data_IF_370355123595
#
_entry.id   IF_370355123595
#
_cell.length_a   1.000
_cell.length_b   1.000
_cell.length_c   1.000
_cell.angle_alpha   90.00
_cell.angle_beta   90.00
_cell.angle_gamma   90.00
#
_symmetry.space_group_name_H-M   'P 1'
#
loop_
_entity.id
_entity.type
_entity.pdbx_description
1 polymer ?
#
# COMPACT_ATOMS: atom_id res chain seq x y z
N UNK A 1 18.87 23.02 1.47
CA UNK A 1 20.54 22.08 2.23
C UNK A 1 21.79 23.07 2.46
N UNK A 2 22.07 23.91 1.26
CA UNK A 2 23.34 24.48 1.43
C UNK A 2 22.93 25.39 2.68
N UNK A 3 22.28 26.16 2.66
CA UNK A 3 21.69 26.63 4.16
C UNK A 3 22.09 26.37 5.34
N UNK A 4 22.19 24.66 5.20
CA UNK A 4 22.24 24.60 6.65
C UNK A 4 22.86 23.24 6.59
N UNK A 5 24.13 23.89 5.70
CA UNK A 5 25.07 22.50 6.05
C UNK A 5 24.45 21.25 6.08
N UNK A 6 24.04 21.00 5.06
CA UNK A 6 23.54 19.81 5.24
C UNK A 6 24.53 18.79 4.64
N UNK A 7 25.01 18.95 3.63
CA UNK A 7 26.44 18.38 2.79
C UNK A 7 28.06 19.03 2.86
N UNK A 8 28.85 18.15 2.56
CA UNK A 8 30.26 18.61 2.14
C UNK A 8 30.59 18.91 0.94
N UNK A 9 32.01 19.32 1.28
CA UNK A 9 32.38 19.58 -0.90
C UNK A 9 32.12 18.25 -1.45
N UNK A 10 32.36 17.06 -0.92
CA UNK A 10 32.41 16.02 -1.64
C UNK A 10 30.50 15.44 -1.84
N UNK A 11 29.83 16.03 -1.14
CA UNK A 11 28.33 15.90 -1.17
C UNK A 11 27.74 14.92 -0.33
N UNK A 12 28.51 14.22 0.44
CA UNK A 12 27.92 13.35 1.76
C UNK A 12 26.89 14.36 2.64
N UNK A 13 26.06 13.48 2.92
CA UNK A 13 24.82 13.95 3.61
C UNK A 13 24.97 13.73 5.45
N UNK A 14 24.90 14.87 6.16
CA UNK A 14 25.11 15.15 7.54
C UNK A 14 23.95 14.21 8.40
N UNK A 15 24.22 13.27 9.46
CA UNK A 15 23.14 13.11 10.44
C UNK A 15 22.75 13.84 11.23
N UNK A 16 21.73 13.26 11.69
CA UNK A 16 20.85 14.08 13.32
C UNK A 16 22.21 14.86 14.65
N UNK A 17 23.22 13.83 14.13
CA UNK A 17 24.54 14.47 15.16
C UNK A 17 25.69 15.32 14.47
N UNK A 18 25.39 15.52 12.98
CA UNK A 18 26.10 16.83 12.59
C UNK A 18 27.68 16.09 11.89
N UNK A 19 27.73 14.73 12.23
CA UNK A 19 28.67 13.49 10.96
C UNK A 19 28.37 13.29 9.98
N UNK A 20 29.28 13.59 8.63
CA UNK A 20 28.92 12.71 7.52
C UNK A 20 29.06 11.49 7.56
N UNK A 21 28.26 10.75 6.78
CA UNK A 21 27.65 9.42 6.36
C UNK A 21 28.66 9.29 4.95
N UNK A 22 29.62 8.16 5.64
CA UNK A 22 30.41 7.66 4.49
C UNK A 22 29.97 6.97 3.54
N UNK A 23 30.20 7.31 2.28
CA UNK A 23 29.31 6.73 0.82
C UNK A 23 28.23 7.08 0.11
N UNK A 24 27.70 8.58 1.31
CA UNK A 24 26.12 8.63 0.69
C UNK A 24 26.66 9.79 -0.32
N UNK A 25 25.54 10.19 -1.12
CA UNK A 25 26.04 11.32 -1.85
C UNK A 25 24.26 12.21 -2.87
N UNK A 26 24.60 13.21 -1.97
CA UNK A 26 23.68 14.19 -2.64
C UNK A 26 22.95 14.00 -3.97
N UNK A 27 23.83 13.81 -4.99
CA UNK A 27 23.56 13.48 -6.38
C UNK A 27 22.60 12.18 -6.85
N UNK A 28 23.37 11.28 -6.22
CA UNK A 28 22.72 9.80 -6.07
C UNK A 28 21.24 10.34 -5.58
N UNK A 29 20.94 10.27 -4.39
CA UNK A 29 19.85 10.69 -3.55
C UNK A 29 18.93 11.96 -4.30
N UNK A 30 19.02 13.02 -4.85
CA UNK A 30 18.34 14.00 -5.50
C UNK A 30 17.72 13.02 -6.71
N UNK A 31 18.99 12.04 -7.79
CA UNK A 31 18.48 11.64 -9.19
C UNK A 31 17.60 10.38 -8.52
N UNK A 32 18.28 9.85 -7.29
CA UNK A 32 16.70 8.63 -6.45
C UNK A 32 15.19 9.71 -6.21
N UNK A 33 15.10 10.16 -5.46
CA UNK A 33 14.01 11.35 -5.46
C UNK A 33 13.47 11.94 -6.90
N UNK A 34 13.58 12.02 -7.95
CA UNK A 34 13.76 12.57 -9.58
C UNK A 34 13.42 10.92 -10.28
N UNK A 35 13.70 9.75 -9.53
CA UNK A 35 13.75 8.89 -10.32
C UNK A 35 13.61 7.60 -9.80
N UNK A 36 12.04 6.79 -10.27
CA UNK A 36 11.62 5.55 -9.42
C UNK A 36 13.13 4.76 -9.64
N UNK A 37 13.78 4.52 -8.06
CA UNK A 37 15.06 3.74 -8.22
C UNK A 37 15.23 3.07 -6.92
N UNK A 38 16.37 2.28 -6.32
CA UNK A 38 16.62 1.39 -5.15
C UNK A 38 16.73 2.03 -3.98
N UNK A 39 16.26 1.74 -2.77
CA UNK A 39 16.46 2.38 -1.24
C UNK A 39 18.33 2.51 -1.66
N UNK A 40 18.18 3.89 -1.20
CA UNK A 40 19.75 4.42 -1.00
C UNK A 40 20.29 4.70 0.68
N UNK A 41 21.65 4.29 0.88
CA UNK A 41 21.79 4.61 2.04
C UNK A 41 21.70 6.10 2.59
N UNK A 42 21.39 6.63 3.40
CA UNK A 42 21.01 7.94 4.04
C UNK A 42 19.84 8.72 3.67
N UNK A 43 19.05 7.66 3.24
CA UNK A 43 17.43 8.17 2.48
C UNK A 43 16.55 9.19 3.49
N UNK A 44 16.97 8.53 4.51
CA UNK A 44 16.35 8.89 6.02
C UNK A 44 16.70 10.48 6.53
N UNK A 45 17.76 10.41 6.64
CA UNK A 45 18.72 11.88 6.88
C UNK A 45 18.46 13.14 6.07
N UNK A 46 18.52 12.39 4.55
CA UNK A 46 18.24 13.49 3.61
C UNK A 46 16.56 13.78 3.80
N UNK A 47 15.83 13.51 4.36
CA UNK A 47 14.13 13.93 4.57
C UNK A 47 14.36 14.50 5.45
N UNK A 48 15.30 14.23 6.35
CA UNK A 48 14.92 15.01 7.81
C UNK A 48 15.94 16.51 7.53
N UNK A 49 17.39 16.16 6.69
CA UNK A 49 17.35 17.50 6.12
C UNK A 49 16.93 18.74 5.39
N UNK A 50 15.68 18.41 4.24
CA UNK A 50 15.21 18.51 3.68
C UNK A 50 13.69 19.47 4.50
N UNK A 51 13.42 19.07 5.78
CA UNK A 51 12.35 19.67 6.37
C UNK A 51 13.22 20.86 7.01
N UNK A 52 14.30 20.55 7.70
CA UNK A 52 15.22 21.74 8.44
C UNK A 52 15.21 22.97 7.83
N UNK A 53 15.39 22.16 6.14
CA UNK A 53 15.86 23.15 4.72
C UNK A 53 14.59 24.35 4.66
N UNK A 54 13.51 23.91 5.53
CA UNK A 54 12.19 24.38 4.81
C UNK A 54 11.91 24.37 3.40
N UNK A 55 12.58 22.96 3.07
CA UNK A 55 12.26 22.72 1.51
C UNK A 55 11.28 21.40 2.04
N UNK A 56 9.98 21.55 1.16
CA UNK A 56 9.17 20.65 0.99
C UNK A 56 10.02 19.08 0.45
N UNK A 57 9.69 17.81 1.32
CA UNK A 57 9.88 16.67 0.26
C UNK A 57 9.21 16.63 -0.70
N UNK A 58 7.86 17.00 -0.34
CA UNK A 58 6.71 16.50 -1.49
C UNK A 58 7.30 17.29 -3.11
N UNK A 59 7.99 18.48 -3.02
CA UNK A 59 8.79 19.14 -4.68
C UNK A 59 9.65 18.08 -5.15
N UNK A 60 10.14 16.92 -4.67
CA UNK A 60 10.55 15.99 -5.47
C UNK A 60 9.99 14.80 -6.04
N UNK A 61 9.38 15.61 -6.98
CA UNK A 61 8.82 14.11 -8.13
C UNK A 61 8.62 13.01 -8.26
N UNK A 62 7.98 12.34 -7.10
CA UNK A 62 7.11 11.25 -7.21
C UNK A 62 6.31 11.39 -6.93
N UNK A 63 4.61 11.45 -7.66
CA UNK A 63 3.58 11.28 -7.79
C UNK A 63 3.02 10.25 -6.79
N UNK A 64 3.24 9.47 -6.02
CA UNK A 64 3.26 8.62 -4.77
C UNK A 64 3.24 9.41 -3.75
N UNK A 65 4.13 10.63 -3.21
CA UNK A 65 4.04 11.35 -1.76
C UNK A 65 3.44 12.36 -2.43
N UNK A 66 2.10 12.72 -3.23
CA UNK A 66 1.92 13.93 -3.05
C UNK A 66 0.55 14.10 -2.21
N UNK A 67 0.07 13.96 -0.94
CA UNK A 67 -0.41 13.81 -0.08
C UNK A 67 -0.11 14.96 1.22
N UNK A 68 -0.56 16.49 1.00
CA UNK A 68 -0.47 17.55 1.61
C UNK A 68 -0.35 16.59 3.10
N UNK A 69 1.18 17.00 3.78
CA UNK A 69 1.27 16.66 5.24
C UNK A 69 0.10 16.55 5.98
N UNK A 70 -0.68 17.63 6.35
CA UNK A 70 -2.45 18.25 7.11
C UNK A 70 -3.25 16.89 6.40
N UNK A 71 -3.34 16.57 5.28
CA UNK A 71 -4.07 15.59 5.33
C UNK A 71 -3.73 14.49 5.19
N UNK A 72 -2.26 14.23 5.64
CA UNK A 72 -2.07 12.70 6.34
C UNK A 72 -2.38 12.51 7.62
N UNK A 73 -2.35 13.69 8.42
CA UNK A 73 -2.74 13.83 9.96
C UNK A 73 -3.65 13.87 10.11
N UNK A 74 -4.84 14.39 9.03
CA UNK A 74 -6.25 14.03 9.50
C UNK A 74 -6.87 12.54 8.79
N UNK A 75 -6.30 12.60 8.07
CA UNK A 75 -6.51 10.51 7.90
C UNK A 75 -5.78 9.78 8.76
N UNK A 76 -5.07 10.05 9.85
CA UNK A 76 -4.77 9.25 10.68
C UNK A 76 -5.45 9.61 11.92
N UNK A 77 -5.91 10.99 12.20
CA UNK A 77 -6.70 11.27 13.47
C UNK A 77 -7.85 10.59 13.29
N UNK A 78 -8.25 10.59 12.08
CA UNK A 78 -10.12 9.85 11.57
C UNK A 78 -9.99 8.35 11.76
N UNK A 79 -8.54 7.70 11.03
CA UNK A 79 -8.64 5.97 11.34
C UNK A 79 -8.57 5.41 12.37
N UNK A 80 -7.54 6.59 13.30
CA UNK A 80 -7.18 5.53 14.67
C UNK A 80 -8.26 5.71 15.69
N UNK A 81 -8.96 7.25 15.96
CA UNK A 81 -9.96 7.37 17.01
C UNK A 81 -11.23 6.85 16.78
N UNK A 82 -11.58 6.10 18.07
CA UNK A 82 -12.74 5.29 18.18
C UNK A 82 -13.70 6.01 18.70
N UNK A 83 -13.99 7.33 18.44
CA UNK A 83 -14.60 8.20 18.76
C UNK A 83 -15.37 8.11 17.29
N UNK A 84 -14.66 8.11 15.72
CA UNK A 84 -14.74 8.98 14.79
C UNK A 84 -15.73 7.44 14.28
N UNK A 85 -16.77 7.69 13.31
CA UNK A 85 -17.45 6.65 12.64
C UNK A 85 -16.36 6.01 11.29
N UNK A 86 -15.54 6.76 11.17
CA UNK A 86 -14.67 6.19 10.12
C UNK A 86 -13.69 5.04 10.72
N UNK A 87 -13.86 5.29 11.74
CA UNK A 87 -11.84 4.23 12.66
C UNK A 87 -12.13 2.86 11.67
N UNK A 88 -10.89 2.22 12.23
CA UNK A 88 -10.53 1.14 11.30
C UNK A 88 -11.40 0.68 10.17
N UNK A 89 -11.93 1.64 9.39
CA UNK A 89 -12.79 1.44 8.46
C UNK A 89 -12.28 0.88 6.70
N UNK A 90 -13.36 1.17 6.28
CA UNK A 90 -12.68 0.68 4.72
C UNK A 90 -12.26 1.97 4.12
N UNK A 91 -11.91 2.17 2.92
CA UNK A 91 -11.41 3.25 1.98
C UNK A 91 -12.66 4.02 1.29
N UNK A 92 -13.57 3.61 1.18
CA UNK A 92 -14.77 4.35 1.37
C UNK A 92 -15.55 5.46 2.30
N UNK A 93 -15.79 4.69 3.35
CA UNK A 93 -15.75 5.19 4.42
C UNK A 93 -15.10 6.51 5.24
N UNK A 94 -13.60 6.36 5.42
CA UNK A 94 -12.40 7.13 5.46
C UNK A 94 -12.54 8.25 4.56
N UNK A 95 -12.43 8.07 2.80
CA UNK A 95 -12.89 9.21 1.99
C UNK A 95 -13.81 10.06 2.29
N UNK A 96 -15.19 9.13 3.14
CA UNK A 96 -16.25 10.10 2.65
C UNK A 96 -16.00 10.91 4.14
N UNK A 97 -15.47 10.36 4.89
CA UNK A 97 -15.22 11.13 6.38
C UNK A 97 -14.06 12.36 6.24
N UNK A 98 -12.84 12.06 5.37
CA UNK A 98 -12.39 12.93 5.26
C UNK A 98 -12.20 14.47 4.35
N UNK A 99 -13.25 14.03 2.97
CA UNK A 99 -13.65 14.71 1.68
C UNK A 99 -14.59 16.01 2.91
N UNK A 100 -15.43 15.47 3.61
CA UNK A 100 -16.07 16.90 4.53
C UNK A 100 -14.73 17.60 4.96
N UNK A 101 -14.17 17.33 5.90
CA UNK A 101 -13.20 18.11 6.43
C UNK A 101 -12.36 18.85 5.45
N UNK A 102 -11.67 18.22 4.45
CA UNK A 102 -10.59 18.31 3.33
C UNK A 102 -11.01 18.18 1.88
N UNK A 103 -12.15 18.91 1.56
CA UNK A 103 -12.56 18.97 -0.35
C UNK A 103 -11.40 18.31 -0.95
N UNK A 104 -10.35 18.90 -0.73
CA UNK A 104 -9.20 18.41 -1.84
C UNK A 104 -8.55 17.24 -1.85
N UNK A 105 -8.67 15.82 -0.88
CA UNK A 105 -8.69 14.51 -0.65
C UNK A 105 -9.17 13.98 -1.75
N UNK A 106 -8.66 12.99 -2.84
CA UNK A 106 -8.79 12.01 -3.66
C UNK A 106 -8.96 10.96 -2.88
N UNK A 107 -9.81 10.22 -3.78
CA UNK A 107 -9.96 8.57 -3.02
C UNK A 107 -8.74 7.50 -3.32
N UNK A 108 -8.20 7.97 -4.51
CA UNK A 108 -6.59 7.43 -4.41
C UNK A 108 -5.79 7.44 -3.47
N UNK A 109 -5.95 9.16 -3.12
CA UNK A 109 -4.42 9.42 -1.78
C UNK A 109 -4.71 8.71 -0.62
N UNK A 110 -6.39 8.34 -0.21
CA UNK A 110 -6.95 7.75 0.79
C UNK A 110 -6.20 6.04 0.98
N UNK A 111 -6.40 5.87 -0.76
CA UNK A 111 -6.09 4.14 -0.97
C UNK A 111 -4.84 3.87 -0.97
N UNK A 112 -4.14 5.39 -1.06
CA UNK A 112 -2.29 4.49 -1.07
C UNK A 112 -1.82 5.45 0.47
N UNK A 113 -2.31 5.91 1.67
CA UNK A 113 -2.30 6.14 2.61
C UNK A 113 -2.89 4.51 3.60
N UNK A 114 -3.94 4.01 2.80
CA UNK A 114 -3.87 2.97 3.69
C UNK A 114 -3.42 1.68 3.44
N UNK A 115 -2.87 1.84 2.12
CA UNK A 115 -1.91 0.70 1.74
C UNK A 115 -0.47 1.01 2.72
N UNK A 116 -0.35 1.90 3.01
CA UNK A 116 1.18 1.96 4.25
C UNK A 116 0.55 1.79 5.50
N UNK A 117 -0.68 1.29 5.65
CA UNK A 117 -1.09 1.40 7.93
C UNK A 117 -1.09 -0.45 7.60
N UNK A 118 -0.49 -0.76 8.85
CA UNK A 118 -0.36 -1.80 8.79
C UNK A 118 -1.63 -2.88 9.80
N UNK A 119 -2.57 -2.20 10.25
CA UNK A 119 -3.67 -2.76 10.44
C UNK A 119 -4.55 -2.91 9.35
N UNK A 120 -4.55 -2.34 8.27
CA UNK A 120 -5.67 -1.85 7.57
C UNK A 120 -5.12 -3.06 6.43
N UNK A 121 -3.56 -3.49 6.34
CA UNK A 121 -3.13 -4.42 5.24
C UNK A 121 -3.05 -5.70 5.69
N UNK A 122 -2.85 -5.68 6.78
CA UNK A 122 -3.73 -7.16 7.65
C UNK A 122 -4.73 -7.39 7.85
N UNK A 123 -5.64 -6.95 7.83
CA UNK A 123 -7.27 -7.41 7.96
C UNK A 123 -7.57 -7.30 6.83
N UNK A 124 -7.13 -6.18 5.54
CA UNK A 124 -7.69 -6.53 4.08
C UNK A 124 -7.91 -7.93 3.81
N UNK A 125 -8.64 -8.29 3.19
CA UNK A 125 -8.68 -9.47 2.35
C UNK A 125 -8.35 -9.11 1.27
N UNK A 126 -6.96 -9.89 0.54
CA UNK A 126 -6.37 -9.80 -0.83
C UNK A 126 -7.11 -10.91 -1.64
N UNK A 127 -8.35 -10.74 -2.29
CA UNK A 127 -8.48 -11.13 -3.35
C UNK A 127 -7.37 -11.31 -4.75
N UNK A 128 -6.81 -11.96 -4.58
CA UNK A 128 -5.61 -12.44 -5.85
C UNK A 128 -6.75 -13.57 -6.86
N UNK A 129 -6.54 -13.33 -7.79
CA UNK A 129 -6.52 -14.61 -9.44
C UNK A 129 -5.51 -15.45 -9.52
N UNK A 130 -4.98 -16.06 -8.85
CA UNK A 130 -4.56 -16.79 -9.42
C UNK A 130 -4.60 -17.72 -10.98
N UNK A 131 -3.74 -17.81 -11.68
CA UNK A 131 -3.40 -18.28 -13.06
C UNK A 131 -3.48 -19.92 -12.27
N UNK A 132 -4.43 -20.83 -12.68
CA UNK A 132 -4.36 -22.35 -12.87
C UNK A 132 -3.78 -22.61 -13.74
N UNK A 133 -3.03 -23.77 -13.97
CA UNK A 133 -2.94 -24.26 -15.01
C UNK A 133 -4.32 -25.16 -15.66
N UNK A 134 -4.43 -24.82 -16.93
CA UNK A 134 -6.01 -25.69 -17.14
C UNK A 134 -5.80 -26.78 -17.37
N UNK A 135 -6.60 -28.07 -17.45
CA UNK A 135 -6.83 -29.17 -18.25
C UNK A 135 -6.35 -29.09 -19.66
N UNK A 136 -5.52 -29.60 -20.56
CA UNK A 136 -5.79 -29.71 -21.33
C UNK A 136 -5.72 -31.31 -22.32
N UNK A 137 -6.88 -31.41 -22.97
CA UNK A 137 -7.03 -32.75 -23.60
C UNK A 137 -6.92 -32.84 -24.97
N UNK A 138 -6.28 -33.97 -25.90
CA UNK A 138 -5.79 -34.14 -26.99
C UNK A 138 -6.81 -35.06 -27.75
N UNK A 139 -7.64 -35.99 -27.44
CA UNK A 139 -8.68 -36.72 -27.95
C UNK A 139 -9.95 -36.61 -27.09
N UNK A 140 -11.09 -36.89 -27.93
CA UNK A 140 -12.45 -37.47 -27.53
C UNK A 140 -12.45 -38.76 -26.32
N UNK A 141 -12.47 -38.67 -24.97
CA UNK A 141 -12.79 -39.41 -24.30
C UNK A 141 -11.83 -40.48 -23.23
N UNK A 142 -10.44 -39.11 -23.71
CA UNK A 142 -9.23 -39.40 -22.94
C UNK A 142 -9.39 -38.66 -21.13
N UNK A 143 -10.15 -38.50 -20.97
CA UNK A 143 -10.80 -37.82 -19.62
C UNK A 143 -11.92 -37.66 -18.73
N UNK A 144 -12.41 -38.37 -18.42
CA UNK A 144 -13.67 -38.70 -17.52
C UNK A 144 -13.22 -37.71 -16.02
N UNK A 145 -14.57 -37.22 -15.81
CA UNK A 145 -14.23 -36.62 -14.52
C UNK A 145 -15.72 -37.52 -13.69
N UNK A 146 -15.90 -37.99 -12.60
CA UNK A 146 -16.80 -38.18 -12.13
C UNK A 146 -16.48 -37.51 -10.32
N UNK A 147 -17.75 -37.30 -9.95
CA UNK A 147 -18.20 -36.49 -8.50
C UNK A 147 -19.65 -37.35 -7.85
N UNK A 148 -18.87 -37.22 -6.96
CA UNK A 148 -20.57 -37.83 -6.04
C UNK A 148 -21.26 -36.76 -5.40
N UNK A 149 -22.38 -36.67 -5.36
CA UNK A 149 -23.14 -35.26 -4.71
C UNK A 149 -24.20 -36.62 -3.58
N UNK A 150 -23.90 -35.93 -2.27
CA UNK A 150 -25.12 -35.97 -1.41
C UNK A 150 -26.21 -35.92 -1.15
N UNK A 151 -27.21 -36.38 -1.06
CA UNK A 151 -28.64 -35.87 -0.94
C UNK A 151 -29.32 -37.02 0.08
N UNK A 152 -28.80 -37.25 0.89
CA UNK A 152 -29.65 -37.85 2.18
C UNK A 152 -30.60 -37.27 2.44
N UNK A 153 -30.55 -35.56 2.53
CA UNK A 153 -31.66 -34.82 2.93
C UNK A 153 -32.96 -35.13 2.34
N UNK A 154 -33.04 -34.99 0.79
CA UNK A 154 -33.94 -35.14 0.04
C UNK A 154 -34.06 -36.77 -0.46
N UNK A 155 -33.41 -37.68 0.05
CA UNK A 155 -33.98 -38.46 0.11
C UNK A 155 -35.31 -39.26 -0.11
N UNK A 156 -36.25 -38.53 0.85
CA UNK A 156 -38.01 -39.39 0.58
C UNK A 156 -38.47 -38.55 -0.81
N UNK A 157 -37.80 -37.57 -1.56
CA UNK A 157 -38.25 -37.33 -2.85
C UNK A 157 -38.00 -37.88 -3.82
N UNK A 158 -36.25 -38.75 -3.39
CA UNK A 158 -35.50 -39.25 -4.99
C UNK A 158 -35.50 -40.73 -4.56
N UNK A 159 -36.46 -41.06 -4.00
CA UNK A 159 -36.85 -43.03 -4.13
C UNK A 159 -36.06 -43.75 -3.51
N UNK A 160 -35.80 -43.09 -1.77
CA UNK A 160 -34.53 -43.40 -1.10
C UNK A 160 -33.18 -43.35 -1.36
N UNK A 161 -32.77 -43.09 -2.76
CA UNK A 161 -31.40 -43.04 -2.82
C UNK A 161 -30.56 -41.99 -2.50
N UNK A 162 -29.75 -41.84 -1.86
CA UNK A 162 -28.90 -41.24 -0.91
C UNK A 162 -27.88 -40.29 -1.45
N UNK A 163 -27.33 -40.77 -2.63
CA UNK A 163 -26.06 -40.14 -3.18
C UNK A 163 -26.12 -40.59 -5.16
N UNK A 164 -25.97 -39.72 -5.63
CA UNK A 164 -25.65 -39.43 -7.19
C UNK A 164 -24.28 -39.38 -7.38
N UNK A 165 -24.01 -40.35 -8.51
CA UNK A 165 -22.41 -40.21 -9.35
C UNK A 165 -22.63 -39.67 -10.43
N UNK A 166 -22.40 -38.20 -10.55
CA UNK A 166 -22.37 -37.88 -12.31
C UNK A 166 -20.84 -37.29 -12.60
#
# INVERSE_FOLDING_TARGET
>A
LAKINAYDNEGRIRDSKGEFISNSSLIQLLSHAMTASRILLAEKEFIDLLYEADVDPDLIINDNVKMNKDNRDLLYELYYNPKEPSCFSSDIKLYNAARLKSPTITLNDVKNWLSSQICYTLHKSLRRKFIRNPIIISAIDEQWQADLVDMQEFSAFNDNYKYILT
#
